data_IF_106074233830
#
_entry.id   IF_106074233830
#
_cell.length_a   1.000
_cell.length_b   1.000
_cell.length_c   1.000
_cell.angle_alpha   90.00
_cell.angle_beta   90.00
_cell.angle_gamma   90.00
#
_symmetry.space_group_name_H-M   'P 1'
#
loop_
_entity.id
_entity.type
_entity.pdbx_description
1 polymer ?
#
# COMPACT_ATOMS: atom_id res chain seq x y z
N UNK A 1 36.88 -0.35 -21.30
CA UNK A 1 36.71 -0.22 -20.28
C UNK A 1 35.27 -1.60 -20.37
N UNK A 2 36.09 -2.39 -19.80
CA UNK A 2 35.21 -3.86 -20.26
C UNK A 2 33.49 -4.15 -19.36
N UNK A 3 32.41 -4.45 -20.09
CA UNK A 3 31.34 -4.15 -20.02
C UNK A 3 30.90 -5.57 -19.08
N UNK A 4 30.65 -5.32 -17.75
CA UNK A 4 30.52 -6.20 -16.94
C UNK A 4 29.19 -6.51 -17.29
N UNK A 5 29.07 -7.75 -18.38
CA UNK A 5 28.31 -8.70 -18.37
C UNK A 5 27.26 -9.23 -17.08
N UNK A 6 25.86 -9.01 -17.33
CA UNK A 6 24.95 -8.61 -16.01
C UNK A 6 25.28 -10.24 -15.31
N UNK A 7 25.69 -10.10 -13.75
CA UNK A 7 25.76 -11.35 -13.36
C UNK A 7 24.62 -12.08 -13.25
N UNK A 8 24.00 -13.67 -13.98
CA UNK A 8 22.73 -14.17 -14.13
C UNK A 8 22.06 -14.14 -12.78
N UNK A 9 21.12 -13.38 -12.28
CA UNK A 9 20.63 -13.42 -10.94
C UNK A 9 19.48 -14.45 -10.89
N UNK A 10 20.24 -15.06 -9.83
CA UNK A 10 19.06 -16.68 -9.16
C UNK A 10 17.91 -15.73 -8.84
N UNK A 11 16.70 -15.95 -9.46
CA UNK A 11 15.25 -15.67 -8.95
C UNK A 11 14.35 -16.58 -7.92
N UNK A 12 14.51 -16.03 -6.75
CA UNK A 12 14.08 -16.43 -5.55
C UNK A 12 12.39 -17.05 -5.61
N UNK A 13 12.44 -18.08 -5.04
CA UNK A 13 11.21 -18.43 -5.11
C UNK A 13 9.55 -17.95 -4.95
N UNK A 14 9.57 -16.65 -3.80
CA UNK A 14 9.30 -15.41 -3.47
C UNK A 14 8.69 -14.90 -4.47
N UNK A 15 9.82 -14.68 -5.65
CA UNK A 15 9.90 -13.56 -6.60
C UNK A 15 9.57 -13.85 -8.11
N UNK A 16 9.24 -15.26 -8.31
CA UNK A 16 8.68 -16.31 -9.17
C UNK A 16 7.56 -16.08 -9.13
N UNK A 17 7.06 -16.06 -7.67
CA UNK A 17 5.37 -16.02 -7.27
C UNK A 17 5.10 -14.61 -7.31
N UNK A 18 5.50 -13.87 -7.25
CA UNK A 18 4.94 -11.87 -7.26
C UNK A 18 5.21 -12.02 -8.53
N UNK A 19 5.84 -12.57 -9.74
CA UNK A 19 5.61 -12.13 -11.06
C UNK A 19 5.05 -12.71 -11.94
N UNK A 20 4.47 -13.72 -11.47
CA UNK A 20 3.31 -14.58 -11.75
C UNK A 20 2.34 -14.09 -11.64
N UNK A 21 2.13 -13.97 -10.57
CA UNK A 21 0.78 -12.59 -9.98
C UNK A 21 0.43 -11.68 -10.52
N UNK A 22 1.29 -10.91 -10.45
CA UNK A 22 1.57 -9.19 -11.01
C UNK A 22 1.36 -9.38 -12.36
N UNK A 23 1.55 -10.44 -13.21
CA UNK A 23 1.35 -10.67 -14.80
C UNK A 23 0.29 -10.60 -14.91
N UNK A 24 -1.19 -12.00 -14.06
CA UNK A 24 -2.14 -12.53 -14.23
C UNK A 24 -2.92 -11.51 -14.05
N UNK A 25 -2.69 -10.35 -13.00
CA UNK A 25 -3.57 -9.54 -12.37
C UNK A 25 -3.83 -8.29 -13.31
N UNK A 26 -1.98 -7.75 -14.34
CA UNK A 26 -2.07 -6.97 -14.76
C UNK A 26 -2.68 -7.35 -16.18
N UNK A 27 -2.83 -8.65 -16.86
CA UNK A 27 -2.98 -8.76 -17.84
C UNK A 27 -5.13 -9.07 -17.64
N UNK A 28 -5.63 -9.01 -16.90
CA UNK A 28 -6.93 -9.25 -15.91
C UNK A 28 -7.13 -7.69 -16.39
N UNK A 29 -6.43 -6.59 -15.37
CA UNK A 29 -6.70 -5.14 -15.81
C UNK A 29 -6.90 -4.72 -17.70
N UNK A 30 -6.13 -4.78 -18.00
CA UNK A 30 -6.40 -4.58 -19.20
C UNK A 30 -7.29 -4.09 -20.07
N UNK A 31 -8.60 -4.29 -19.74
CA UNK A 31 -9.51 -4.21 -20.14
C UNK A 31 -9.63 -2.20 -19.92
N UNK A 32 -9.40 -1.81 -18.99
CA UNK A 32 -9.18 -0.88 -18.17
C UNK A 32 -7.81 0.05 -18.72
N UNK A 33 -7.50 0.49 -19.73
CA UNK A 33 -6.74 1.13 -20.40
C UNK A 33 -5.71 2.93 -19.95
N UNK A 34 -5.87 2.92 -18.62
CA UNK A 34 -5.55 3.99 -18.05
C UNK A 34 -4.09 4.12 -17.35
N UNK A 35 -3.63 5.26 -17.07
CA UNK A 35 -2.00 5.31 -16.21
C UNK A 35 -2.41 4.61 -15.59
N UNK A 36 -2.82 4.47 -14.71
CA UNK A 36 -2.55 3.17 -13.30
C UNK A 36 -2.25 1.47 -14.39
N UNK A 37 -2.39 1.42 -15.05
CA UNK A 37 -2.16 0.08 -15.69
C UNK A 37 -0.94 0.33 -16.37
N UNK A 38 -0.23 1.39 -16.77
CA UNK A 38 1.13 1.98 -17.73
C UNK A 38 2.34 1.97 -16.66
N UNK A 39 1.60 2.38 -15.56
CA UNK A 39 2.49 2.45 -14.39
C UNK A 39 2.78 0.92 -13.43
N UNK A 40 1.63 0.32 -13.26
CA UNK A 40 1.72 -1.24 -13.18
C UNK A 40 2.95 -2.22 -13.91
N UNK A 41 2.49 -2.20 -15.17
CA UNK A 41 3.15 -2.41 -16.52
C UNK A 41 5.10 -2.37 -16.35
N UNK A 42 5.38 -0.77 -16.55
CA UNK A 42 6.23 -0.28 -16.11
C UNK A 42 7.06 -0.86 -15.20
N UNK A 43 6.29 -0.83 -13.55
CA UNK A 43 6.91 -1.33 -12.07
C UNK A 43 6.90 -3.19 -12.42
N UNK A 44 6.45 -3.70 -12.92
CA UNK A 44 6.46 -4.91 -12.96
C UNK A 44 7.89 -5.19 -13.98
N UNK A 45 8.23 -4.36 -14.64
CA UNK A 45 9.11 -4.37 -15.66
C UNK A 45 10.46 -4.15 -14.59
N UNK A 46 10.41 -3.06 -13.88
CA UNK A 46 11.65 -2.81 -13.14
C UNK A 46 11.92 -3.82 -12.30
N UNK A 47 10.76 -4.55 -11.48
CA UNK A 47 11.03 -5.37 -10.49
C UNK A 47 11.52 -6.53 -11.44
N UNK A 48 11.38 -6.78 -12.67
CA UNK A 48 11.75 -8.10 -13.38
C UNK A 48 13.12 -7.78 -13.25
N UNK A 49 13.96 -6.76 -13.42
CA UNK A 49 15.37 -6.48 -13.44
C UNK A 49 16.17 -6.17 -12.03
N UNK A 50 15.30 -5.23 -10.82
CA UNK A 50 16.20 -5.23 -9.64
C UNK A 50 15.69 -6.36 -8.58
N UNK A 51 14.44 -7.17 -8.61
CA UNK A 51 13.94 -8.18 -7.51
C UNK A 51 14.59 -7.49 -5.92
N UNK A 52 14.05 -8.25 -5.38
CA UNK A 52 13.84 -8.61 -3.81
C UNK A 52 14.98 -8.00 -3.53
N UNK A 53 15.21 -6.84 -2.61
CA UNK A 53 16.46 -6.32 -1.80
C UNK A 53 17.25 -7.53 -1.52
N UNK A 54 18.88 -7.47 -1.19
CA UNK A 54 19.77 -8.46 -0.58
C UNK A 54 20.60 -7.71 0.07
N UNK A 55 21.37 -8.41 0.63
CA UNK A 55 22.93 -8.11 1.42
C UNK A 55 23.98 -7.20 0.74
N UNK A 56 23.58 -7.88 -0.89
CA UNK A 56 24.84 -7.61 -2.07
C UNK A 56 24.68 -6.12 -2.26
N UNK A 57 23.29 -5.05 -1.60
CA UNK A 57 23.05 -3.81 -1.78
C UNK A 57 23.87 -3.03 -0.64
N UNK A 58 23.76 -2.13 -0.87
CA UNK A 58 24.72 -1.13 0.06
C UNK A 58 23.24 -0.46 1.20
N UNK A 59 22.46 -0.25 0.50
CA UNK A 59 21.43 0.25 1.61
C UNK A 59 20.84 -1.34 2.58
N UNK A 60 20.91 -2.35 2.10
CA UNK A 60 20.39 -3.79 2.52
C UNK A 60 21.45 -4.15 3.35
N UNK A 61 22.36 -4.12 3.56
CA UNK A 61 23.93 -4.94 3.49
C UNK A 61 23.90 -5.15 5.29
N UNK A 62 22.96 -4.87 6.14
CA UNK A 62 22.58 -5.43 7.91
C UNK A 62 21.29 -6.01 7.89
N UNK A 63 20.53 -5.86 6.59
CA UNK A 63 19.21 -6.69 6.62
C UNK A 63 19.32 -8.00 5.46
N UNK A 64 19.20 -9.12 6.54
CA UNK A 64 18.81 -10.42 5.91
C UNK A 64 17.47 -10.83 6.14
N UNK A 65 17.11 -10.63 4.50
CA UNK A 65 15.92 -11.17 4.28
C UNK A 65 15.67 -12.62 3.73
N UNK A 66 16.63 -13.67 3.45
CA UNK A 66 16.45 -14.46 2.65
C UNK A 66 15.71 -15.38 3.11
N UNK A 67 16.27 -15.85 4.33
CA UNK A 67 14.91 -16.72 4.58
C UNK A 67 13.42 -16.51 4.52
N UNK A 68 12.91 -15.01 4.66
CA UNK A 68 11.77 -14.81 4.52
C UNK A 68 10.89 -14.75 2.64
N UNK A 69 12.17 -14.57 2.21
CA UNK A 69 11.78 -15.00 0.22
C UNK A 69 12.07 -16.75 0.19
N UNK A 70 12.06 -17.27 0.77
CA UNK A 70 12.18 -18.59 0.88
C UNK A 70 10.59 -19.31 1.39
N UNK A 71 10.25 -18.55 1.82
CA UNK A 71 8.59 -18.73 2.54
C UNK A 71 7.71 -18.22 1.68
N UNK A 72 6.68 -19.80 1.54
CA UNK A 72 5.85 -19.60 0.68
C UNK A 72 4.56 -18.67 0.58
N UNK A 73 5.02 -17.52 0.92
CA UNK A 73 3.85 -16.34 0.93
C UNK A 73 2.79 -16.21 -0.32
N UNK A 74 1.43 -15.86 -0.04
CA UNK A 74 0.47 -15.71 -1.45
C UNK A 74 0.40 -14.53 -1.12
N UNK A 75 0.27 -13.41 -2.57
CA UNK A 75 -0.23 -12.07 -2.64
C UNK A 75 -1.59 -11.79 -2.54
N UNK A 76 -2.21 -10.98 -1.28
CA UNK A 76 -3.47 -10.88 -1.05
C UNK A 76 -3.96 -10.45 -2.81
N UNK A 77 -5.01 -10.97 -3.12
CA UNK A 77 -5.55 -10.47 -5.06
C UNK A 77 -6.99 -10.13 -4.76
N UNK A 78 -8.06 -10.18 -3.33
CA UNK A 78 -8.96 -10.53 -3.42
C UNK A 78 -9.66 -9.62 -1.92
N UNK A 79 -10.66 -9.21 -2.65
CA UNK A 79 -11.41 -8.72 -1.39
C UNK A 79 -12.14 -9.33 -0.35
N UNK A 80 -12.60 -9.85 0.11
CA UNK A 80 -12.59 -10.60 1.40
C UNK A 80 -14.11 -10.05 2.07
N UNK A 81 -15.46 -10.84 2.18
CA UNK A 81 -16.25 -10.55 2.83
C UNK A 81 -15.94 -10.99 4.27
N UNK A 82 -15.51 -9.88 5.15
CA UNK A 82 -16.00 -9.87 6.63
C UNK A 82 -17.25 -9.24 7.16
N UNK A 83 -18.23 -9.53 7.97
CA UNK A 83 -18.94 -9.23 8.82
C UNK A 83 -19.63 -8.68 10.06
N UNK A 84 -18.08 -8.38 10.49
CA UNK A 84 -17.54 -8.10 12.13
C UNK A 84 -17.14 -6.54 11.75
N UNK A 85 -17.49 -5.99 12.41
CA UNK A 85 -17.20 -4.47 13.28
C UNK A 85 -15.53 -4.53 13.09
N UNK A 86 -14.86 -3.63 12.95
CA UNK A 86 -13.62 -3.72 12.86
C UNK A 86 -12.99 -2.85 14.53
N UNK A 87 -14.00 -2.78 15.30
CA UNK A 87 -13.73 -2.83 16.62
C UNK A 87 -14.63 -3.78 17.56
N UNK A 88 -14.95 -5.00 16.73
CA UNK A 88 -15.02 -5.84 17.38
C UNK A 88 -13.68 -6.98 17.44
N UNK A 89 -13.07 -6.75 16.43
CA UNK A 89 -11.63 -7.65 16.26
C UNK A 89 -10.18 -6.86 16.47
N UNK A 90 -10.14 -5.38 16.94
CA UNK A 90 -9.02 -4.76 16.89
C UNK A 90 -9.47 -4.01 18.57
N UNK A 91 -8.67 -4.09 19.23
CA UNK A 91 -8.93 -3.18 20.42
C UNK A 91 -7.87 -2.03 20.76
N UNK A 92 -8.21 -0.64 20.45
CA UNK A 92 -6.82 0.35 20.95
C UNK A 92 -7.36 0.51 22.17
N UNK A 93 -6.07 -0.02 23.00
CA UNK A 93 -5.58 -0.17 24.53
C UNK A 93 -5.61 1.42 25.10
N UNK A 94 -5.40 2.50 24.17
CA UNK A 94 -5.71 3.99 24.46
C UNK A 94 -6.65 4.24 24.87
N UNK A 95 -6.60 4.70 26.28
CA UNK A 95 -8.27 5.31 27.08
C UNK A 95 -8.58 6.64 26.24
N UNK A 96 -9.56 6.58 26.06
CA UNK A 96 -9.74 8.22 25.58
C UNK A 96 -9.73 8.71 24.35
N UNK A 97 -9.23 7.49 23.37
CA UNK A 97 -9.02 7.99 22.01
C UNK A 97 -10.07 7.56 21.02
N UNK A 98 -10.17 9.18 20.40
CA UNK A 98 -11.38 9.20 19.87
C UNK A 98 -10.96 9.31 18.09
N UNK A 99 -10.98 8.87 17.35
CA UNK A 99 -10.51 8.92 15.77
C UNK A 99 -11.33 8.82 14.84
N UNK A 100 -10.83 9.24 13.54
CA UNK A 100 -11.78 8.97 12.24
C UNK A 100 -10.76 7.74 11.20
N UNK A 101 -11.81 6.80 11.93
CA UNK A 101 -10.97 5.39 11.20
C UNK A 101 -11.08 5.08 9.79
N UNK A 102 -9.78 4.61 9.71
CA UNK A 102 -9.62 3.84 8.15
C UNK A 102 -9.30 2.46 8.49
N UNK A 103 -9.93 1.62 7.89
CA UNK A 103 -9.74 -0.24 8.02
C UNK A 103 -9.12 -0.66 7.37
N UNK A 104 -7.85 -1.52 6.71
CA UNK A 104 -8.19 -2.54 6.14
C UNK A 104 -7.82 -3.92 6.35
N UNK A 105 -8.37 -4.27 6.01
CA UNK A 105 -8.07 -6.34 6.19
C UNK A 105 -7.46 -7.23 5.21
N UNK A 106 -6.31 -7.71 5.38
CA UNK A 106 -5.69 -7.95 4.21
C UNK A 106 -5.16 -7.37 3.21
N UNK A 107 -5.27 -6.34 3.04
CA UNK A 107 -4.69 -5.41 2.35
C UNK A 107 -5.92 -4.72 1.34
N UNK A 108 -7.09 -4.83 1.85
CA UNK A 108 -8.67 -4.43 1.04
C UNK A 108 -9.08 -3.43 2.21
N UNK A 109 -9.49 -2.56 1.99
CA UNK A 109 -10.21 -1.48 2.48
C UNK A 109 -11.50 -2.28 3.34
N UNK A 110 -12.10 -1.99 4.26
CA UNK A 110 -12.73 -2.89 4.92
C UNK A 110 -13.68 -1.39 5.73
N UNK A 111 -15.18 -1.97 5.47
CA UNK A 111 -16.30 -1.06 6.47
C UNK A 111 -17.29 -1.77 6.51
N UNK A 112 -18.37 -1.87 7.30
CA UNK A 112 -19.52 -2.22 7.68
C UNK A 112 -20.60 -1.27 6.68
N UNK A 113 -20.05 -0.20 6.38
CA UNK A 113 -20.75 0.93 5.76
C UNK A 113 -20.53 0.85 4.04
N UNK A 114 -21.19 0.96 2.94
CA UNK A 114 -20.82 0.76 1.86
C UNK A 114 -20.09 1.76 1.14
N UNK A 115 -20.01 3.12 1.41
CA UNK A 115 -19.79 4.39 0.83
C UNK A 115 -18.19 3.99 0.37
N UNK A 116 -17.22 3.58 1.19
CA UNK A 116 -15.71 3.40 0.52
C UNK A 116 -15.12 4.45 1.38
N UNK A 117 -15.61 6.02 0.84
CA UNK A 117 -15.08 7.33 1.40
C UNK A 117 -15.97 7.95 2.56
N UNK A 118 -15.15 8.39 3.26
CA UNK A 118 -16.32 9.58 4.25
C UNK A 118 -15.47 11.00 3.89
N UNK A 119 -16.43 11.76 3.92
CA UNK A 119 -16.14 13.08 3.21
C UNK A 119 -16.96 13.74 4.31
N UNK A 120 -16.39 15.03 4.36
CA UNK A 120 -16.78 15.68 5.77
C UNK A 120 -16.89 17.38 5.30
N UNK A 121 -17.87 18.06 5.94
CA UNK A 121 -18.18 19.49 5.85
C UNK A 121 -16.84 20.76 5.04
N UNK A 122 -16.07 20.27 5.67
CA UNK A 122 -14.99 21.17 5.50
C UNK A 122 -14.02 20.70 4.23
N UNK A 123 -14.62 19.58 3.81
CA UNK A 123 -13.65 18.91 2.57
C UNK A 123 -12.98 18.16 2.35
N UNK A 124 -12.62 17.40 4.06
CA UNK A 124 -11.76 16.37 4.17
C UNK A 124 -11.77 15.19 3.68
N UNK A 125 -11.61 13.96 2.95
CA UNK A 125 -11.61 13.21 2.20
C UNK A 125 -10.84 12.32 2.63
N UNK A 126 -11.63 10.75 3.94
CA UNK A 126 -10.91 9.72 4.40
C UNK A 126 -11.20 8.32 3.78
N UNK A 127 -10.44 7.23 3.21
CA UNK A 127 -11.06 5.83 3.06
C UNK A 127 -10.53 5.11 2.19
N UNK A 128 -10.76 4.41 1.65
CA UNK A 128 -10.55 3.91 0.50
C UNK A 128 -9.31 4.27 -0.66
N UNK A 129 -8.39 4.07 -1.04
CA UNK A 129 -7.20 4.08 -2.22
C UNK A 129 -8.00 3.76 -3.57
N UNK A 130 -8.31 2.68 -3.38
CA UNK A 130 -8.95 2.27 -5.08
C UNK A 130 -10.19 3.10 -5.11
N UNK A 131 -11.41 3.20 -3.78
CA UNK A 131 -12.05 4.27 -4.12
C UNK A 131 -12.29 5.71 -4.60
N UNK A 132 -10.97 6.21 -3.84
CA UNK A 132 -10.60 7.40 -4.44
C UNK A 132 -9.93 8.00 -5.79
N UNK A 133 -9.01 6.28 -6.27
CA UNK A 133 -8.64 6.70 -7.50
C UNK A 133 -10.12 6.29 -8.39
N UNK A 134 -11.46 6.05 -8.61
CA UNK A 134 -12.03 5.66 -9.12
C UNK A 134 -13.54 7.07 -9.09
N UNK A 135 -13.36 7.75 -7.81
CA UNK A 135 -14.01 8.67 -8.04
C UNK A 135 -13.41 10.34 -7.77
N UNK A 136 -12.01 10.49 -7.50
CA UNK A 136 -11.14 11.57 -7.78
C UNK A 136 -9.74 11.63 -8.30
N UNK A 137 -10.05 10.75 -9.60
CA UNK A 137 -8.76 10.68 -10.39
C UNK A 137 -7.64 11.68 -10.66
N UNK A 138 -7.94 12.85 -10.34
CA UNK A 138 -7.37 14.18 -10.58
C UNK A 138 -6.07 13.87 -9.18
N UNK A 139 -6.67 13.79 -8.08
CA UNK A 139 -5.50 13.40 -7.15
C UNK A 139 -4.73 12.43 -6.88
N UNK A 140 -5.42 11.22 -8.07
CA UNK A 140 -4.54 9.70 -7.92
C UNK A 140 -3.23 10.43 -9.34
N UNK A 141 -3.90 11.11 -10.38
CA UNK A 141 -3.05 11.48 -11.38
C UNK A 141 -1.64 12.70 -11.16
N UNK A 142 -2.19 13.15 -10.08
CA UNK A 142 -1.36 14.25 -9.71
C UNK A 142 -0.25 13.57 -8.97
N UNK A 143 -0.70 12.74 -7.99
CA UNK A 143 0.39 12.48 -6.19
C UNK A 143 0.76 10.93 -6.36
N UNK A 144 -0.51 10.31 -6.98
CA UNK A 144 0.34 8.56 -6.94
C UNK A 144 1.36 8.53 -7.32
N UNK A 145 2.54 7.56 -7.00
CA UNK A 145 3.41 7.05 -7.49
C UNK A 145 4.63 8.41 -8.19
N UNK A 146 4.41 9.60 -7.04
CA UNK A 146 5.05 10.99 -7.53
C UNK A 146 6.48 11.27 -6.79
N UNK A 147 6.27 10.84 -5.56
CA UNK A 147 7.37 11.06 -4.72
C UNK A 147 8.31 9.28 -4.34
N UNK A 148 7.56 7.92 -4.24
CA UNK A 148 8.19 6.50 -4.37
C UNK A 148 8.34 6.29 -5.50
N UNK A 149 9.45 6.39 -6.40
CA UNK A 149 9.20 6.00 -7.78
C UNK A 149 9.59 4.59 -7.95
N UNK A 150 9.20 3.90 -8.89
CA UNK A 150 9.22 2.56 -9.26
C UNK A 150 10.44 2.35 -9.28
N UNK A 151 11.75 2.82 -9.81
CA UNK A 151 13.03 2.54 -10.18
C UNK A 151 14.09 2.93 -8.89
N UNK A 152 13.02 3.48 -7.85
CA UNK A 152 14.20 3.07 -6.40
C UNK A 152 14.54 1.85 -5.34
N UNK A 153 13.56 0.69 -5.71
CA UNK A 153 14.38 -0.24 -5.22
C UNK A 153 13.19 -1.54 -6.02
N UNK A 154 13.44 -2.80 -5.47
CA UNK A 154 12.55 -3.78 -5.83
C UNK A 154 11.33 -4.16 -5.15
N UNK A 155 11.13 -3.33 -3.98
CA UNK A 155 10.17 -3.94 -2.46
C UNK A 155 9.03 -2.99 -3.23
N UNK A 156 9.72 -1.22 -3.91
CA UNK A 156 8.86 0.13 -4.34
C UNK A 156 8.24 -0.41 -5.50
N UNK A 157 9.18 -1.22 -6.23
CA UNK A 157 8.56 -1.65 -7.82
C UNK A 157 7.30 -2.76 -7.61
N UNK A 158 7.54 -3.94 -6.86
CA UNK A 158 6.46 -4.91 -6.53
C UNK A 158 5.38 -4.30 -5.68
N UNK A 159 5.52 -3.22 -5.26
CA UNK A 159 4.28 -2.77 -4.36
C UNK A 159 3.57 -1.95 -5.17
N UNK A 160 4.14 -1.12 -6.10
CA UNK A 160 3.61 -0.59 -7.07
C UNK A 160 2.69 -1.79 -8.57
N UNK A 161 2.76 -2.49 -8.56
CA UNK A 161 2.71 -3.38 -9.52
C UNK A 161 1.47 -4.37 -9.14
N UNK A 162 1.65 -4.81 -7.90
CA UNK A 162 0.64 -5.38 -7.05
C UNK A 162 -0.34 -4.77 -6.05
N UNK A 163 0.35 -3.12 -5.90
CA UNK A 163 -0.90 -2.81 -4.73
C UNK A 163 -2.30 -2.59 -5.76
N UNK A 164 -3.53 -2.60 -5.07
CA UNK A 164 -5.05 -2.10 -5.11
C UNK A 164 -5.78 -1.35 -4.22
N UNK A 165 -5.15 -1.33 -2.99
CA UNK A 165 -5.92 -0.36 -2.36
C UNK A 165 -5.06 -0.31 -1.22
N UNK A 166 -5.63 1.00 0.04
CA UNK A 166 -5.16 1.19 1.04
C UNK A 166 -5.57 2.66 1.68
N UNK A 167 -5.17 3.57 1.72
CA UNK A 167 -5.67 4.27 2.54
C UNK A 167 -5.62 5.59 2.13
N UNK A 168 -6.35 6.70 1.92
CA UNK A 168 -6.40 7.83 0.83
C UNK A 168 -7.10 8.81 2.31
N UNK A 169 -6.16 9.95 2.44
CA UNK A 169 -6.38 11.33 2.77
C UNK A 169 -6.57 12.19 2.34
N UNK A 170 -6.89 13.13 2.60
CA UNK A 170 -7.03 14.57 1.26
C UNK A 170 -7.38 15.57 2.53
N UNK A 171 -6.72 16.24 2.82
CA UNK A 171 -7.06 17.23 3.49
C UNK A 171 -7.13 18.91 2.76
N UNK A 172 -7.58 19.69 2.50
CA UNK A 172 -7.98 21.03 1.92
C UNK A 172 -6.94 22.16 2.35
N UNK A 173 -7.31 22.88 1.62
CA UNK A 173 -5.82 24.18 2.30
C UNK A 173 -6.51 25.00 3.27
N UNK A 174 -5.61 25.12 4.28
CA UNK A 174 -6.44 25.90 5.92
C UNK A 174 -7.75 25.49 6.89
N UNK A 175 -7.70 23.64 6.26
CA UNK A 175 -8.17 22.73 6.68
C UNK A 175 -7.43 22.64 8.36
N UNK A 176 -7.83 22.47 9.65
CA UNK A 176 -6.57 21.87 10.68
C UNK A 176 -8.15 20.25 10.83
N UNK A 177 -7.69 19.40 11.02
CA UNK A 177 -8.22 18.21 11.07
C UNK A 177 -8.20 17.67 12.91
N UNK A 178 -9.45 18.09 13.62
CA UNK A 178 -9.88 18.28 15.31
C UNK A 178 -9.29 16.81 15.29
N UNK A 179 -9.75 15.79 15.10
CA UNK A 179 -9.83 14.17 15.05
C UNK A 179 -8.88 13.83 14.47
N UNK A 180 -8.04 12.87 14.91
CA UNK A 180 -6.80 12.40 14.24
C UNK A 180 -7.13 11.15 13.52
N UNK A 181 -6.44 11.17 12.27
CA UNK A 181 -7.14 9.76 11.30
C UNK A 181 -6.14 8.39 11.54
N UNK A 182 -7.10 7.68 12.27
CA UNK A 182 -6.20 5.90 12.53
C UNK A 182 -6.63 5.10 11.18
N UNK A 183 -5.43 5.19 10.68
CA UNK A 183 -5.27 4.08 9.91
C UNK A 183 -5.07 2.63 10.03
N UNK A 184 -5.41 1.59 10.60
CA UNK A 184 -5.77 0.43 11.50
C UNK A 184 -5.68 -1.18 9.98
N UNK A 185 -4.76 -1.22 9.90
CA UNK A 185 -4.50 -2.60 9.02
C UNK A 185 -4.33 -4.06 10.15
N UNK A 186 -5.66 -4.90 9.45
CA UNK A 186 -5.61 -6.55 10.05
C UNK A 186 -4.85 -7.44 9.23
N UNK A 187 -4.16 -8.39 9.80
CA UNK A 187 -4.23 -9.63 9.18
C UNK A 187 -4.72 -10.75 9.92
N UNK A 188 -5.50 -11.49 9.10
CA UNK A 188 -6.28 -12.46 9.97
C UNK A 188 -5.97 -13.94 9.17
N UNK A 189 -5.07 -14.00 8.13
CA UNK A 189 -5.05 -15.33 7.42
C UNK A 189 -3.17 -15.11 7.65
N UNK A 190 -2.80 -16.84 7.47
CA UNK A 190 -1.39 -17.00 7.82
C UNK A 190 -0.97 -17.03 6.08
N UNK A 191 0.50 -16.47 5.89
CA UNK A 191 1.11 -16.48 4.98
C UNK A 191 1.13 -15.43 3.87
N UNK A 192 0.22 -14.48 4.65
CA UNK A 192 0.02 -13.45 3.19
C UNK A 192 0.97 -12.38 2.74
N UNK A 193 1.53 -12.66 2.00
CA UNK A 193 2.21 -11.29 1.80
C UNK A 193 1.23 -9.85 0.86
N UNK A 194 0.89 -8.47 1.67
CA UNK A 194 0.41 -7.52 1.55
C UNK A 194 1.00 -5.83 0.91
N UNK A 195 0.53 -5.76 -0.74
CA UNK A 195 1.07 -4.71 -0.85
C UNK A 195 -0.31 -3.52 -0.47
N UNK A 196 -0.21 -2.77 0.21
CA UNK A 196 -0.91 -1.71 0.06
C UNK A 196 -0.21 -0.31 0.06
N UNK A 197 -0.90 0.39 -0.51
CA UNK A 197 -0.47 2.31 -0.62
C UNK A 197 -1.30 3.19 0.59
N UNK A 198 -0.58 4.11 1.09
CA UNK A 198 -1.49 5.16 1.44
C UNK A 198 -1.39 6.28 0.57
N UNK A 199 -2.34 7.16 0.63
CA UNK A 199 -1.89 8.48 -0.32
C UNK A 199 -2.75 9.73 0.94
N UNK A 200 -1.77 10.78 0.97
CA UNK A 200 -1.98 11.72 2.31
C UNK A 200 -1.55 12.95 1.28
N UNK A 201 -2.44 13.81 0.82
CA UNK A 201 -2.51 15.18 0.82
C UNK A 201 -3.08 15.80 1.25
N UNK A 202 -2.17 16.75 2.17
CA UNK A 202 -2.14 18.11 2.51
C UNK A 202 -1.78 19.08 2.03
N UNK A 203 -3.14 20.22 1.90
CA UNK A 203 -3.56 21.30 1.49
C UNK A 203 -2.17 22.33 2.26
N UNK A 204 -2.00 23.40 1.53
CA UNK A 204 -1.65 24.60 1.98
C UNK A 204 -1.94 25.43 3.61
N UNK A 205 -1.64 25.29 4.33
CA UNK A 205 -1.29 25.53 6.00
C UNK A 205 -2.87 24.76 6.33
N UNK A 206 -2.21 23.19 6.27
CA UNK A 206 -3.37 22.48 6.56
C UNK A 206 -2.95 22.18 7.63
N UNK A 207 -2.93 20.83 8.75
CA UNK A 207 -3.07 20.23 9.99
C UNK A 207 -3.68 18.81 10.14
N UNK A 208 -3.05 17.47 10.24
CA UNK A 208 -3.53 16.25 10.14
C UNK A 208 -2.70 15.96 11.62
N UNK A 209 -3.46 15.28 12.23
CA UNK A 209 -2.43 13.88 13.32
C UNK A 209 -2.98 12.51 12.28
N UNK A 210 -1.71 11.70 12.04
CA UNK A 210 -2.25 10.44 11.12
C UNK A 210 -1.58 9.66 12.25
N UNK A 211 -1.66 8.54 12.46
CA UNK A 211 -1.83 7.48 13.19
C UNK A 211 -1.79 5.90 12.11
N UNK A 212 -0.69 5.34 12.44
CA UNK A 212 -0.77 4.20 11.86
C UNK A 212 -0.76 2.81 12.44
N UNK A 213 -1.71 1.68 12.17
CA UNK A 213 -1.71 1.01 12.99
C UNK A 213 -1.50 -0.75 12.45
N UNK A 214 -0.30 -1.56 12.55
CA UNK A 214 -0.40 -3.05 11.81
C UNK A 214 -1.00 -3.72 12.93
N UNK A 215 -1.64 -4.65 12.99
CA UNK A 215 -1.78 -5.83 13.75
C UNK A 215 -2.44 -7.03 13.24
N UNK A 216 -2.53 -7.96 13.90
CA UNK A 216 -2.29 -9.60 13.36
C UNK A 216 -3.33 -10.63 14.35
N UNK A 217 -4.43 -10.59 13.92
CA UNK A 217 -5.23 -11.27 14.64
C UNK A 217 -4.58 -12.66 15.35
N UNK A 218 -4.15 -13.45 14.30
CA UNK A 218 -3.43 -15.07 14.54
C UNK A 218 -2.12 -15.09 14.62
N UNK A 219 -1.51 -13.94 15.13
CA UNK A 219 -0.15 -14.00 14.71
C UNK A 219 0.68 -14.88 14.21
N UNK A 220 0.21 -15.60 12.52
CA UNK A 220 0.78 -16.06 11.82
C UNK A 220 1.91 -15.04 11.12
N UNK A 221 3.09 -16.01 10.81
CA UNK A 221 3.71 -14.67 9.56
C UNK A 221 3.25 -14.41 8.48
N UNK A 222 3.46 -13.79 8.05
CA UNK A 222 2.61 -13.05 6.99
C UNK A 222 4.03 -11.54 6.67
N UNK A 223 3.86 -11.39 5.56
CA UNK A 223 5.23 -10.10 4.33
C UNK A 223 4.32 -9.16 4.11
N UNK A 224 4.29 -8.07 4.95
CA UNK A 224 3.37 -6.50 4.79
C UNK A 224 5.03 -5.59 4.13
N UNK A 225 4.39 -4.81 2.71
CA UNK A 225 5.22 -4.40 1.99
C UNK A 225 3.89 -2.94 2.05
N UNK A 226 4.11 -2.45 3.11
CA UNK A 226 3.61 -0.96 2.68
C UNK A 226 3.60 0.70 2.45
N UNK A 227 3.42 1.03 1.10
CA UNK A 227 4.15 2.33 1.01
C UNK A 227 3.44 3.89 0.98
N UNK A 228 3.71 4.32 2.22
CA UNK A 228 2.95 5.87 2.70
C UNK A 228 3.73 6.67 1.60
N UNK A 229 2.83 7.82 0.87
CA UNK A 229 3.21 8.87 0.32
C UNK A 229 2.58 10.09 0.98
N UNK A 230 3.11 11.14 1.55
CA UNK A 230 2.76 12.13 1.95
C UNK A 230 3.31 13.56 1.20
N UNK A 231 2.24 13.95 1.22
CA UNK A 231 2.51 15.63 0.25
C UNK A 231 2.31 16.74 1.32
N UNK A 232 2.82 17.40 1.72
CA UNK A 232 2.69 18.78 2.56
C UNK A 232 2.57 20.04 1.55
N UNK A 233 1.53 20.43 1.46
CA UNK A 233 1.31 22.07 1.25
C UNK A 233 2.42 23.06 2.22
N UNK A 234 2.13 23.93 1.54
CA UNK A 234 3.16 25.03 2.36
C UNK A 234 2.46 25.82 3.47
N UNK A 235 3.33 26.47 4.59
CA UNK A 235 2.66 27.12 5.84
C UNK A 235 2.57 28.60 5.25
#
# INVERSE_FOLDING_TARGET
MEIMKPEKRTILPLEKKLLQIAEKKISLSEKDAGKFNALQQEALTVFKELGLPHKKLEKWRNTDLSDWYQKSFIPATEKEIFTKEVNDIFECTVQGFDSNVVSILNGHYYSSQESGLQIFDNGVIIGSLAKAREEYPEYFEKYYSSIAKVETNGMTAINAALAEDGAFVYVPDNVEVEKPVQLIKLVNKRGLMLNTRNLIIMGNNSRLTFLHCDDSINHDDSLINTLSEVHIGEN
#
